data_IF_907228052951
#
_entry.id   IF_907228052951
#
_cell.length_a   1.000
_cell.length_b   1.000
_cell.length_c   1.000
_cell.angle_alpha   90.00
_cell.angle_beta   90.00
_cell.angle_gamma   90.00
#
_symmetry.space_group_name_H-M   'P 1'
#
loop_
_entity.id
_entity.type
_entity.pdbx_description
1 polymer ?
#
# COMPACT_ATOMS: atom_id res chain seq x y z
N UNK A 1 -5.89 2.67 -20.36
CA UNK A 1 -5.59 2.74 -19.17
C UNK A 1 -4.96 3.80 -18.04
N UNK A 2 -5.56 3.84 -16.72
CA UNK A 2 -5.25 4.55 -15.66
C UNK A 2 -5.26 3.74 -14.36
N UNK A 3 -4.36 4.27 -13.64
CA UNK A 3 -3.82 4.03 -12.38
C UNK A 3 -4.21 5.25 -11.56
N UNK A 4 -4.04 4.62 -10.42
CA UNK A 4 -4.03 5.66 -8.85
C UNK A 4 -2.80 6.01 -8.54
N UNK A 5 -2.05 7.17 -8.31
CA UNK A 5 -0.99 7.33 -8.00
C UNK A 5 -0.72 8.05 -6.41
N UNK A 6 -0.10 7.61 -5.82
CA UNK A 6 0.18 8.42 -4.62
C UNK A 6 1.32 9.42 -4.35
N UNK A 7 0.83 10.92 -4.68
CA UNK A 7 2.03 11.97 -5.26
C UNK A 7 3.17 12.03 -4.45
N UNK A 8 3.20 11.25 -3.21
CA UNK A 8 3.39 11.38 -2.28
C UNK A 8 5.01 10.99 -2.12
N UNK A 9 5.12 10.13 -3.25
CA UNK A 9 6.14 9.08 -3.19
C UNK A 9 6.20 8.37 -5.18
N UNK A 10 5.39 8.44 -5.46
CA UNK A 10 4.50 8.26 -6.92
C UNK A 10 4.60 6.67 -6.77
N UNK A 11 3.97 6.41 -5.56
CA UNK A 11 4.13 4.76 -6.11
C UNK A 11 2.30 4.19 -6.74
N UNK A 12 2.26 3.41 -7.71
CA UNK A 12 0.90 3.21 -7.76
C UNK A 12 0.45 2.11 -6.29
N UNK A 13 -0.94 3.16 -6.03
CA UNK A 13 -2.06 2.74 -4.97
C UNK A 13 -3.05 1.35 -5.70
N UNK A 14 -2.91 0.79 -4.61
CA UNK A 14 -3.89 -0.51 -5.02
C UNK A 14 -4.72 -0.90 -3.72
N UNK A 15 -6.34 -0.98 -4.08
CA UNK A 15 -7.12 -0.69 -3.58
C UNK A 15 -7.03 -1.67 -2.60
N UNK A 16 -7.27 -1.05 -1.20
CA UNK A 16 -6.89 -2.37 0.09
C UNK A 16 -7.93 -3.63 -0.16
N UNK A 17 -9.33 -3.11 -0.02
CA UNK A 17 -10.31 -4.12 0.20
C UNK A 17 -10.30 -5.24 -1.39
N UNK A 18 -9.14 -5.14 -2.04
CA UNK A 18 -9.47 -5.72 -3.27
C UNK A 18 -7.73 -7.05 -2.80
N UNK A 19 -8.17 -8.16 -3.61
CA UNK A 19 -6.71 -9.07 -3.11
C UNK A 19 -5.76 -8.94 -3.93
N UNK A 20 -4.45 -9.10 -3.28
CA UNK A 20 -3.27 -9.05 -3.47
C UNK A 20 -2.80 -9.15 -5.41
N UNK A 21 -2.98 -10.02 -5.83
CA UNK A 21 -3.65 -10.21 -7.16
C UNK A 21 -4.26 -9.16 -8.10
N UNK A 22 -4.80 -8.81 -7.49
CA UNK A 22 -6.45 -7.84 -8.33
C UNK A 22 -5.43 -6.73 -9.02
N UNK A 23 -5.84 -6.44 -10.30
CA UNK A 23 -5.30 -5.58 -11.19
C UNK A 23 -5.33 -3.65 -10.59
N UNK A 24 -4.09 -3.19 -10.84
CA UNK A 24 -4.04 -1.70 -10.44
C UNK A 24 -4.74 -1.05 -11.58
N UNK A 25 -4.72 -1.31 -12.61
CA UNK A 25 -5.44 -0.74 -13.82
C UNK A 25 -6.61 -0.71 -13.89
N UNK A 26 -6.68 0.81 -14.54
CA UNK A 26 -9.07 1.08 -15.10
C UNK A 26 -9.03 1.24 -16.33
N UNK A 27 -9.79 1.35 -16.74
CA UNK A 27 -10.34 1.06 -18.34
C UNK A 27 -10.72 2.79 -18.13
N UNK A 28 -11.07 3.80 -17.91
CA UNK A 28 -11.41 4.75 -17.61
C UNK A 28 -10.72 6.14 -16.28
N UNK A 29 -10.75 7.23 -16.54
CA UNK A 29 -10.48 8.17 -15.60
C UNK A 29 -11.16 7.85 -14.19
N UNK A 30 -12.69 8.22 -14.75
CA UNK A 30 -13.60 7.93 -13.94
C UNK A 30 -13.73 6.69 -13.08
N UNK A 31 -13.43 5.67 -13.67
CA UNK A 31 -13.27 4.22 -12.94
C UNK A 31 -12.46 4.25 -11.58
N UNK A 32 -11.39 4.82 -12.18
CA UNK A 32 -10.26 4.88 -11.04
C UNK A 32 -10.32 5.88 -10.33
N UNK A 33 -11.22 7.29 -10.67
CA UNK A 33 -11.44 7.98 -9.59
C UNK A 33 -12.66 7.45 -8.69
N UNK A 34 -12.97 6.29 -8.87
CA UNK A 34 -14.34 5.90 -8.20
C UNK A 34 -13.16 4.50 -7.37
N UNK A 35 -12.19 3.91 -7.77
CA UNK A 35 -11.37 3.40 -6.78
C UNK A 35 -10.69 3.79 -5.71
N UNK A 36 -10.34 5.41 -5.82
CA UNK A 36 -10.08 6.27 -5.07
C UNK A 36 -11.21 6.56 -3.78
N UNK A 37 -12.57 6.91 -4.12
CA UNK A 37 -13.50 7.03 -3.26
C UNK A 37 -13.87 5.48 -2.53
N UNK A 38 -13.38 4.15 -2.77
CA UNK A 38 -13.76 3.38 -2.25
C UNK A 38 -12.72 3.03 -1.45
N UNK A 39 -11.44 3.58 -1.51
CA UNK A 39 -10.57 3.13 -0.88
C UNK A 39 -10.45 4.13 0.55
N UNK A 40 -11.30 5.27 0.17
CA UNK A 40 -11.64 6.31 1.46
C UNK A 40 -12.70 5.64 2.68
N UNK A 41 -13.54 4.96 1.62
CA UNK A 41 -14.67 4.18 2.46
C UNK A 41 -14.12 3.08 3.32
N UNK A 42 -13.41 2.41 2.94
CA UNK A 42 -12.99 1.50 2.97
C UNK A 42 -12.28 1.31 4.54
N UNK A 43 -11.09 2.41 4.27
CA UNK A 43 -10.37 3.34 5.43
C UNK A 43 -11.64 3.41 5.94
N UNK A 44 -12.29 4.51 6.04
CA UNK A 44 -13.54 5.16 7.19
C UNK A 44 -14.01 3.73 8.02
N UNK A 45 -14.64 3.06 7.30
CA UNK A 45 -14.98 1.95 7.80
C UNK A 45 -14.44 0.88 8.91
N UNK A 46 -12.83 0.78 8.34
CA UNK A 46 -12.21 0.01 9.09
C UNK A 46 -11.88 0.98 10.34
N UNK A 47 -11.54 2.10 10.29
CA UNK A 47 -11.17 3.08 11.22
C UNK A 47 -12.49 3.17 12.28
N UNK A 48 -13.38 2.94 12.17
CA UNK A 48 -15.11 3.05 12.79
C UNK A 48 -14.73 2.00 13.48
N UNK A 49 -14.74 0.80 12.67
CA UNK A 49 -14.37 -0.59 13.05
C UNK A 49 -13.33 -0.76 14.39
N UNK A 50 -12.31 -0.45 14.46
CA UNK A 50 -11.48 -0.20 15.10
C UNK A 50 -11.55 0.33 16.73
N UNK A 51 -12.43 1.91 16.10
CA UNK A 51 -12.89 2.28 17.46
C UNK A 51 -13.71 1.83 18.34
N UNK A 52 -14.54 1.00 17.49
CA UNK A 52 -15.28 0.16 18.52
C UNK A 52 -14.94 -0.83 19.13
N UNK A 53 -14.45 -1.41 18.43
CA UNK A 53 -13.56 -2.66 19.20
C UNK A 53 -12.65 -2.34 20.52
N UNK A 54 -12.00 -1.13 20.10
CA UNK A 54 -11.00 -0.48 21.09
C UNK A 54 -12.14 -0.24 22.62
N UNK A 55 -13.43 0.37 22.47
CA UNK A 55 -14.13 0.71 23.27
C UNK A 55 -14.53 -0.26 23.90
N UNK A 56 -14.96 -1.50 23.23
CA UNK A 56 -15.64 -2.38 23.41
C UNK A 56 -14.31 -3.61 24.56
N UNK A 57 -12.90 -3.53 24.57
CA UNK A 57 -11.78 -4.07 25.13
C UNK A 57 -11.38 -5.26 24.23
N UNK A 58 -12.08 -5.57 22.52
CA UNK A 58 -11.97 -6.62 21.98
C UNK A 58 -11.07 -6.57 20.74
N UNK A 59 -9.84 -5.72 21.14
CA UNK A 59 -9.23 -5.14 20.02
C UNK A 59 -7.95 -6.65 19.46
N UNK A 60 -7.70 -7.42 20.38
CA UNK A 60 -7.03 -8.59 19.90
C UNK A 60 -7.79 -9.61 19.18
N UNK A 61 -9.64 -9.71 19.07
CA UNK A 61 -10.01 -10.25 17.94
C UNK A 61 -10.84 -9.57 16.61
N UNK A 62 -10.20 -8.79 16.79
CA UNK A 62 -10.44 -7.75 15.05
C UNK A 62 -9.57 -8.15 14.32
N UNK A 63 -9.87 -8.20 13.09
CA UNK A 63 -10.30 -9.36 11.82
C UNK A 63 -8.87 -9.23 10.60
N UNK A 64 -8.15 -10.24 10.52
CA UNK A 64 -6.58 -10.10 10.10
C UNK A 64 -6.20 -9.18 9.27
N UNK A 65 -7.40 -8.44 8.64
CA UNK A 65 -6.57 -7.27 7.71
C UNK A 65 -6.43 -6.27 8.32
N UNK A 66 -7.17 -6.12 9.31
CA UNK A 66 -7.05 -4.78 10.28
C UNK A 66 -5.34 -5.22 11.10
N UNK A 67 -4.83 -6.17 11.19
CA UNK A 67 -3.73 -6.20 11.40
C UNK A 67 -2.74 -5.33 12.04
N UNK A 68 -2.92 -3.94 11.35
CA UNK A 68 -2.03 -2.65 11.19
C UNK A 68 -2.96 -1.34 12.12
N UNK A 69 -3.99 -2.03 12.67
CA UNK A 69 -4.18 -0.92 13.50
C UNK A 69 -4.55 -2.05 14.83
N UNK A 70 -4.56 -3.43 14.86
CA UNK A 70 -4.98 -4.20 15.99
C UNK A 70 -3.76 -3.64 16.97
N UNK A 71 -2.45 -3.51 16.71
CA UNK A 71 -1.02 -3.29 17.22
C UNK A 71 -1.10 -2.14 17.55
N UNK A 72 -1.86 -0.96 17.39
CA UNK A 72 -1.51 0.68 16.87
C UNK A 72 -2.16 0.87 18.61
N UNK A 73 -1.42 2.46 18.81
CA UNK A 73 -1.71 3.01 19.69
C UNK A 73 -3.35 3.93 19.64
N UNK A 74 -3.64 4.31 20.66
CA UNK A 74 -5.40 5.34 20.51
C UNK A 74 -4.83 6.37 19.62
N UNK A 75 -3.57 6.98 19.77
CA UNK A 75 -2.91 8.16 19.09
C UNK A 75 -3.11 7.83 17.76
N UNK A 76 -1.74 6.18 17.62
CA UNK A 76 -2.12 6.33 16.01
C UNK A 76 -3.22 6.18 15.27
N UNK A 77 -4.20 5.46 15.92
CA UNK A 77 -5.69 5.27 15.02
C UNK A 77 -6.30 6.63 15.02
N UNK A 78 -6.01 7.79 15.50
CA UNK A 78 -6.72 8.61 15.57
C UNK A 78 -6.33 9.39 14.33
N UNK A 79 -5.04 9.00 13.48
CA UNK A 79 -4.31 9.38 12.68
C UNK A 79 -4.18 8.41 11.36
N UNK A 80 -5.24 7.81 11.45
CA UNK A 80 -5.22 6.73 10.14
C UNK A 80 -4.98 6.97 8.86
N UNK A 81 -4.35 6.01 8.31
CA UNK A 81 -3.92 5.89 7.20
C UNK A 81 -4.47 6.68 5.62
N UNK A 82 -5.98 7.44 5.60
CA UNK A 82 -6.68 7.34 4.21
C UNK A 82 -6.73 9.13 4.85
N UNK A 83 -6.00 9.78 5.38
CA UNK A 83 -5.79 11.01 5.94
C UNK A 83 -5.35 11.81 4.56
N UNK A 84 -4.50 11.22 4.03
CA UNK A 84 -3.96 11.98 2.80
C UNK A 84 -4.06 11.24 1.27
N UNK A 85 -5.95 11.54 1.51
CA UNK A 85 -6.42 10.87 0.09
C UNK A 85 -6.26 11.95 -0.47
N UNK A 86 -5.81 13.29 -0.58
CA UNK A 86 -5.32 14.18 -1.19
C UNK A 86 -4.16 14.21 -1.63
N UNK A 87 -3.33 13.26 -1.38
CA UNK A 87 -2.24 12.56 -2.35
C UNK A 87 -2.51 11.51 -3.79
N UNK A 88 -3.36 10.89 -3.34
CA UNK A 88 -4.13 10.14 -4.44
C UNK A 88 -4.51 10.62 -5.52
N UNK A 89 -3.96 10.58 -7.08
CA UNK A 89 -4.24 11.28 -8.42
C UNK A 89 -4.27 9.92 -9.21
N UNK A 90 -5.34 10.50 -10.13
CA UNK A 90 -5.04 9.19 -11.42
C UNK A 90 -4.34 9.75 -12.90
N UNK A 91 -3.41 8.91 -13.55
CA UNK A 91 -2.59 8.84 -13.93
C UNK A 91 -2.93 8.30 -15.29
N UNK A 92 -2.73 8.65 -16.53
CA UNK A 92 -2.51 7.81 -17.48
C UNK A 92 -0.91 6.62 -17.18
N UNK A 93 -1.29 5.58 -17.52
CA UNK A 93 0.15 4.28 -17.87
C UNK A 93 1.01 4.80 -18.58
N UNK A 94 0.53 5.16 -19.74
CA UNK A 94 1.94 6.00 -20.71
C UNK A 94 2.74 7.13 -20.00
N UNK A 95 1.90 7.62 -19.31
CA UNK A 95 2.57 8.86 -18.32
C UNK A 95 3.19 8.87 -17.87
N UNK A 96 3.12 7.72 -16.59
CA UNK A 96 3.72 7.07 -15.73
C UNK A 96 4.28 6.44 -16.13
N UNK A 97 4.66 5.79 -16.70
CA UNK A 97 5.60 4.70 -17.34
C UNK A 97 6.92 5.90 -17.16
N UNK A 98 6.98 7.13 -18.00
CA UNK A 98 7.83 7.89 -17.91
C UNK A 98 7.93 8.48 -17.00
N UNK A 99 7.76 8.22 -15.86
CA UNK A 99 8.56 9.23 -14.67
C UNK A 99 8.23 8.39 -13.52
N UNK A 100 8.04 6.94 -13.35
CA UNK A 100 7.70 6.06 -12.81
C UNK A 100 9.60 5.98 -12.02
N UNK A 101 9.54 6.21 -10.71
CA UNK A 101 10.28 6.11 -9.97
C UNK A 101 11.29 5.25 -10.04
N UNK A 102 12.36 5.44 -9.78
CA UNK A 102 13.60 4.00 -9.31
C UNK A 102 13.97 4.41 -8.34
N UNK A 103 14.05 4.34 -7.40
CA UNK A 103 14.66 3.95 -5.51
C UNK A 103 15.73 3.06 -5.55
N UNK A 104 16.85 3.76 -4.66
CA UNK A 104 17.85 2.97 -4.53
C UNK A 104 17.75 2.23 -2.65
N UNK A 105 18.40 0.86 -2.62
CA UNK A 105 17.72 0.41 -1.23
C UNK A 105 18.75 -0.32 -0.89
N UNK A 106 18.81 -0.43 0.89
CA UNK A 106 19.96 -1.07 1.16
C UNK A 106 19.47 -1.88 2.16
N UNK A 107 20.26 -3.27 2.47
CA UNK A 107 19.64 -3.59 3.68
C UNK A 107 20.60 -5.41 3.24
N UNK A 108 20.88 -6.30 3.74
CA UNK A 108 21.04 -7.60 4.52
C UNK A 108 20.51 -8.13 3.20
N UNK A 109 21.54 -8.75 2.71
CA UNK A 109 20.87 -10.07 1.79
C UNK A 109 20.79 -11.51 2.15
N UNK A 110 19.56 -11.71 2.47
CA UNK A 110 19.62 -13.11 3.13
C UNK A 110 19.96 -14.36 2.17
N UNK A 111 20.51 -14.07 1.00
CA UNK A 111 21.27 -15.22 0.25
C UNK A 111 22.60 -15.08 0.42
N UNK A 112 23.78 -14.10 1.08
CA UNK A 112 25.19 -14.11 1.47
C UNK A 112 25.31 -13.68 2.80
N UNK A 113 24.51 -12.71 3.51
CA UNK A 113 24.21 -11.49 4.67
C UNK A 113 25.06 -10.67 4.88
N UNK A 114 25.14 -10.52 3.61
CA UNK A 114 26.43 -9.02 3.29
C UNK A 114 25.29 -8.33 2.70
N UNK A 115 26.03 -6.72 3.32
CA UNK A 115 25.13 -5.81 2.82
C UNK A 115 25.12 -5.20 1.47
N UNK A 116 23.85 -5.42 0.63
CA UNK A 116 23.80 -4.92 -0.62
C UNK A 116 23.09 -3.61 -0.89
N UNK A 117 23.53 -3.05 -1.79
CA UNK A 117 23.13 -1.74 -2.72
C UNK A 117 22.13 -2.08 -3.75
N UNK A 118 20.25 -2.01 -3.84
CA UNK A 118 19.91 -2.54 -5.51
C UNK A 118 19.39 -1.14 -5.72
N UNK A 119 18.90 -1.24 -6.77
CA UNK A 119 18.31 0.19 -7.89
C UNK A 119 17.14 -0.97 -8.14
N UNK A 120 16.00 -0.17 -7.67
CA UNK A 120 14.36 -1.09 -8.45
C UNK A 120 13.91 -0.16 -8.87
N UNK A 121 12.56 -0.64 -9.15
CA UNK A 121 11.17 0.08 -9.27
C UNK A 121 10.92 0.41 -7.89
N UNK A 122 9.99 1.27 -8.07
CA UNK A 122 9.57 1.66 -6.46
C UNK A 122 8.08 0.81 -6.23
N UNK A 123 7.83 0.27 -7.29
CA UNK A 123 6.80 -0.50 -7.36
C UNK A 123 7.26 -1.75 -7.41
N UNK A 124 8.40 -2.26 -7.43
CA UNK A 124 8.88 -3.87 -7.60
C UNK A 124 8.31 -4.62 -6.75
N UNK A 125 7.90 -5.83 -6.96
CA UNK A 125 7.07 -6.77 -5.77
C UNK A 125 8.39 -7.29 -5.34
N UNK A 126 7.89 -7.24 -3.95
CA UNK A 126 9.10 -7.35 -2.32
C UNK A 126 9.74 -9.10 -3.13
N UNK A 127 8.67 -10.08 -3.77
CA UNK A 127 9.32 -11.43 -3.90
C UNK A 127 10.93 -11.54 -5.08
N UNK A 128 10.73 -9.98 -5.53
CA UNK A 128 11.81 -10.37 -7.03
C UNK A 128 12.85 -9.27 -6.27
N UNK A 129 12.87 -8.68 -5.09
CA UNK A 129 13.95 -8.26 -4.62
C UNK A 129 15.08 -8.72 -4.07
N UNK A 130 15.79 -8.52 -4.41
CA UNK A 130 17.52 -9.58 -3.66
C UNK A 130 17.46 -9.44 -2.18
N UNK A 131 16.83 -8.29 -1.93
CA UNK A 131 16.84 -7.85 -0.34
C UNK A 131 15.47 -8.94 0.53
N UNK A 132 15.09 -9.70 -0.48
CA UNK A 132 13.59 -10.40 0.56
C UNK A 132 14.34 -12.11 0.40
N UNK A 133 13.95 -12.42 1.72
CA UNK A 133 14.20 -14.22 1.52
C UNK A 133 13.53 -14.92 0.86
N UNK A 134 12.31 -14.25 -0.28
CA UNK A 134 11.42 -14.92 -0.62
C UNK A 134 12.33 -15.14 -2.54
N UNK A 135 12.94 -14.09 -2.47
CA UNK A 135 13.95 -14.16 -3.70
C UNK A 135 14.83 -15.37 -4.26
N UNK A 136 15.49 -15.60 -2.83
CA UNK A 136 16.74 -16.76 -2.37
C UNK A 136 16.24 -18.14 -1.79
N UNK A 137 14.75 -18.48 -1.84
CA UNK A 137 13.78 -19.08 -1.83
C UNK A 137 13.86 -20.30 -2.87
N UNK A 138 13.44 -19.72 -3.64
CA UNK A 138 12.81 -19.91 -5.11
C UNK A 138 13.60 -21.04 -5.81
#
# INVERSE_FOLDING_TARGET
MYIIVDKSDMSIHREPSKRSYATTKYKSAGAAKAGITRTIKHYDMAKAQVAEAVANGEREFMAPYYHAFRDATDVELGRTHCADVDNYAVMGVEEYNIVEPIITRTGLCPGTGKEITVKESINQPHYLSPLSESYWSA
#
